data_IF_328781968968
#
_entry.id   IF_328781968968
#
_cell.length_a   1.000
_cell.length_b   1.000
_cell.length_c   1.000
_cell.angle_alpha   90.00
_cell.angle_beta   90.00
_cell.angle_gamma   90.00
#
_symmetry.space_group_name_H-M   'P 1'
#
loop_
_entity.id
_entity.type
_entity.pdbx_description
1 polymer ?
#
# COMPACT_ATOMS: atom_id res chain seq x y z
N UNK A 1 -24.84 -0.35 -20.49
CA UNK A 1 -25.53 0.34 -19.41
C UNK A 1 -25.09 0.40 -18.42
N UNK A 2 -24.51 0.22 -17.26
CA UNK A 2 -24.12 -0.58 -15.95
C UNK A 2 -24.19 0.80 -15.23
N UNK A 3 -24.05 1.71 -15.30
CA UNK A 3 -23.83 3.10 -14.33
C UNK A 3 -25.04 3.91 -14.67
N UNK A 4 -25.46 4.08 -15.71
CA UNK A 4 -26.63 5.68 -15.79
C UNK A 4 -27.76 5.34 -15.22
N UNK A 5 -28.32 4.58 -15.21
CA UNK A 5 -29.88 3.89 -14.65
C UNK A 5 -29.67 3.11 -13.33
N UNK A 6 -28.79 2.84 -12.50
CA UNK A 6 -28.48 1.80 -11.57
C UNK A 6 -28.32 2.83 -10.28
N UNK A 7 -28.81 4.49 -10.20
CA UNK A 7 -28.15 4.97 -9.00
C UNK A 7 -26.95 4.75 -8.36
N UNK A 8 -26.14 4.53 -9.17
CA UNK A 8 -24.73 4.39 -8.51
C UNK A 8 -23.98 5.42 -8.06
N UNK A 9 -23.44 5.18 -6.85
CA UNK A 9 -22.80 5.90 -6.18
C UNK A 9 -21.09 6.06 -6.78
N UNK A 10 -20.89 6.61 -7.44
CA UNK A 10 -19.45 7.34 -7.64
C UNK A 10 -18.83 7.79 -6.42
N UNK A 11 -18.04 7.34 -5.41
CA UNK A 11 -16.86 8.23 -4.33
C UNK A 11 -15.78 8.24 -5.00
N UNK A 12 -15.24 9.27 -4.79
CA UNK A 12 -13.48 9.41 -4.95
C UNK A 12 -13.05 9.46 -3.70
N UNK A 13 -11.81 9.13 -3.70
CA UNK A 13 -10.92 8.42 -2.73
C UNK A 13 -9.50 9.35 -3.04
N UNK A 14 -8.89 9.90 -2.10
CA UNK A 14 -7.85 10.91 -2.63
C UNK A 14 -7.27 10.51 -0.91
N UNK A 15 -5.66 9.73 -0.83
CA UNK A 15 -4.86 9.70 0.34
C UNK A 15 -5.99 8.87 1.12
N UNK A 16 -5.21 8.84 2.29
CA UNK A 16 -5.70 7.72 3.39
C UNK A 16 -5.61 8.77 5.05
N UNK A 17 -6.54 10.02 4.75
CA UNK A 17 -6.37 10.57 5.83
C UNK A 17 -7.59 11.32 6.52
N UNK A 18 -8.00 11.35 7.76
CA UNK A 18 -9.48 11.99 8.46
C UNK A 18 -8.96 12.71 9.37
N UNK A 19 -9.74 13.73 9.27
CA UNK A 19 -9.57 14.95 11.15
C UNK A 19 -10.27 13.38 12.03
N UNK A 20 -9.65 13.86 12.98
CA UNK A 20 -8.77 14.61 13.41
C UNK A 20 -7.63 13.77 12.93
N UNK A 21 -6.17 14.38 12.71
CA UNK A 21 -4.76 13.96 11.82
C UNK A 21 -4.56 12.75 12.93
N UNK A 22 -3.89 11.70 12.20
CA UNK A 22 -3.91 11.35 10.71
C UNK A 22 -5.10 10.84 10.25
N UNK A 23 -6.41 10.42 11.14
CA UNK A 23 -7.70 9.92 11.32
C UNK A 23 -7.72 8.66 11.98
N UNK A 24 -8.50 7.94 12.01
CA UNK A 24 -8.92 6.66 12.82
C UNK A 24 -8.72 5.47 12.00
N UNK A 25 -8.61 5.44 10.33
CA UNK A 25 -8.20 4.41 9.91
C UNK A 25 -6.69 3.98 9.99
N UNK A 26 -5.95 5.34 10.91
CA UNK A 26 -4.35 4.62 10.98
C UNK A 26 -4.71 3.71 12.15
N UNK A 27 -5.41 4.40 13.38
CA UNK A 27 -5.35 3.52 14.55
C UNK A 27 -5.94 2.08 14.31
N UNK A 28 -7.46 2.06 13.50
CA UNK A 28 -7.60 0.46 13.21
C UNK A 28 -7.05 0.31 12.40
N UNK A 29 -6.28 0.35 11.33
CA UNK A 29 -5.21 -0.89 10.63
C UNK A 29 -3.97 -1.05 12.12
N UNK A 30 -3.36 -0.27 12.52
CA UNK A 30 -3.18 -1.12 13.53
C UNK A 30 -3.37 -1.69 14.37
N UNK A 31 -4.26 -1.76 15.02
CA UNK A 31 -5.20 -2.32 16.06
C UNK A 31 -5.87 -3.81 15.30
N UNK A 32 -6.07 -4.06 14.01
CA UNK A 32 -6.21 -5.06 13.13
C UNK A 32 -5.49 -5.73 12.41
N UNK A 33 -3.95 -5.10 12.71
CA UNK A 33 -2.76 -5.83 12.80
C UNK A 33 -2.27 -6.38 13.98
N UNK A 34 -2.03 -6.13 15.14
CA UNK A 34 -1.78 -6.33 16.66
C UNK A 34 -3.01 -7.60 16.69
N UNK A 35 -4.78 -7.24 16.34
CA UNK A 35 -5.11 -8.84 16.95
C UNK A 35 -5.06 -9.93 15.92
N UNK A 36 -4.51 -9.30 15.07
CA UNK A 36 -4.41 -10.85 13.43
C UNK A 36 -5.65 -10.85 12.58
N UNK A 37 -6.57 -9.81 13.24
CA UNK A 37 -7.49 -9.76 12.36
C UNK A 37 -7.31 -9.32 10.82
N UNK A 38 -6.44 -8.35 10.39
CA UNK A 38 -6.10 -8.06 9.11
C UNK A 38 -4.68 -8.53 9.11
N UNK A 39 -3.97 -9.96 8.27
CA UNK A 39 -3.32 -10.48 8.08
C UNK A 39 -2.12 -9.80 6.83
N UNK A 40 -0.82 -9.64 7.14
CA UNK A 40 0.07 -9.62 6.02
C UNK A 40 0.82 -10.96 5.75
N UNK A 41 0.55 -10.76 3.97
CA UNK A 41 1.22 -11.93 3.47
C UNK A 41 2.40 -11.70 3.24
N UNK A 42 3.51 -12.68 3.60
CA UNK A 42 5.11 -12.30 3.12
C UNK A 42 5.59 -11.91 1.66
N UNK A 43 4.60 -13.02 1.03
CA UNK A 43 4.65 -13.08 -0.51
C UNK A 43 4.34 -11.79 -1.93
N UNK A 44 3.66 -10.96 -0.32
CA UNK A 44 3.20 -9.11 -1.55
C UNK A 44 5.10 -8.95 -1.45
N UNK A 45 5.58 -9.27 -0.89
CA UNK A 45 7.47 -8.68 -0.59
C UNK A 45 7.92 -9.66 -1.91
N UNK A 46 8.13 -8.82 -2.94
CA UNK A 46 8.68 -8.68 -3.87
C UNK A 46 10.26 -9.01 -4.01
N UNK A 47 11.25 -7.91 -3.73
CA UNK A 47 12.46 -7.65 -2.86
C UNK A 47 12.68 -6.70 -2.21
N UNK A 48 13.88 -7.30 -1.35
CA UNK A 48 14.55 -6.41 -0.51
C UNK A 48 15.79 -6.05 -0.95
N UNK A 49 15.76 -4.38 -0.63
CA UNK A 49 17.41 -3.70 -0.88
C UNK A 49 17.80 -3.38 0.75
N UNK A 50 18.90 -3.87 0.64
CA UNK A 50 19.88 -2.52 2.05
C UNK A 50 19.78 -1.32 1.34
N UNK A 51 19.84 -0.37 2.45
CA UNK A 51 19.66 0.74 2.55
C UNK A 51 20.60 1.56 1.16
N UNK A 52 21.85 1.11 1.56
CA UNK A 52 23.24 1.40 0.32
C UNK A 52 22.77 1.14 -0.97
N UNK A 53 21.62 0.69 -1.47
CA UNK A 53 21.16 -0.10 -2.82
C UNK A 53 20.15 1.17 -2.80
N UNK A 54 19.42 1.72 -2.08
CA UNK A 54 17.97 2.55 -2.41
C UNK A 54 17.88 2.75 -4.56
N UNK A 55 19.24 3.42 -4.67
CA UNK A 55 19.21 3.40 -6.30
C UNK A 55 18.82 2.62 -7.42
N UNK A 56 19.32 1.31 -6.51
CA UNK A 56 19.07 0.54 -7.56
C UNK A 56 17.62 -0.39 -7.29
N UNK A 57 17.48 -0.46 -5.84
CA UNK A 57 15.37 -0.83 -5.91
C UNK A 57 14.72 0.27 -6.76
N UNK A 58 15.35 2.06 -6.89
CA UNK A 58 13.97 3.07 -7.59
C UNK A 58 14.44 2.58 -8.64
N UNK A 59 15.18 2.32 -9.28
CA UNK A 59 15.60 1.60 -11.07
C UNK A 59 14.82 0.85 -11.56
N UNK A 60 14.63 -0.03 -10.83
CA UNK A 60 13.83 -0.98 -11.36
C UNK A 60 11.92 -0.53 -11.85
N UNK A 61 11.54 0.87 -11.05
CA UNK A 61 10.55 1.47 -11.67
C UNK A 61 10.74 2.52 -12.92
N UNK A 62 11.84 2.29 -13.28
CA UNK A 62 11.85 2.82 -14.99
C UNK A 62 11.09 1.77 -15.89
N UNK A 63 11.54 0.50 -15.57
CA UNK A 63 10.52 -0.66 -16.35
C UNK A 63 9.20 -1.40 -15.28
N UNK A 64 8.34 -0.70 -15.30
CA UNK A 64 7.11 -1.25 -15.12
C UNK A 64 7.08 -2.99 -14.72
N UNK A 65 7.70 -3.47 -15.49
CA UNK A 65 7.55 -5.07 -15.85
C UNK A 65 8.60 -5.71 -15.22
N UNK A 66 9.67 -4.49 -14.04
CA UNK A 66 10.27 -5.27 -13.21
C UNK A 66 10.04 -4.98 -11.94
N UNK A 67 8.67 -4.68 -11.14
CA UNK A 67 8.03 -4.54 -10.28
C UNK A 67 6.92 -5.69 -10.27
N UNK A 68 6.87 -6.69 -9.78
CA UNK A 68 5.64 -7.59 -9.13
C UNK A 68 5.27 -7.69 -8.08
N UNK A 69 5.58 -6.79 -7.10
CA UNK A 69 5.00 -6.73 -5.96
C UNK A 69 6.12 -5.52 -4.81
N UNK A 70 5.79 -5.49 -3.83
CA UNK A 70 6.29 -4.56 -2.45
C UNK A 70 7.60 -4.95 -2.95
N UNK A 71 9.04 -3.74 -2.66
CA UNK A 71 9.98 -3.84 -2.75
C UNK A 71 10.24 -2.87 -1.35
N UNK A 72 10.92 -3.80 -0.55
CA UNK A 72 11.89 -3.05 0.82
C UNK A 72 12.42 -2.79 1.14
N UNK A 73 12.74 -1.85 1.45
CA UNK A 73 14.20 -1.15 1.78
C UNK A 73 14.16 -1.46 3.26
N UNK A 74 15.57 -2.14 3.58
CA UNK A 74 15.64 -2.84 5.10
C UNK A 74 17.55 -1.86 5.55
N UNK A 75 17.23 -1.28 6.67
CA UNK A 75 18.46 -0.84 7.60
C UNK A 75 18.88 -1.93 8.19
N UNK A 76 20.20 -2.05 7.46
CA UNK A 76 21.30 -3.15 8.31
C UNK A 76 22.24 -2.45 8.22
#
# INVERSE_FOLDING_TARGET
>A
ENMNRKEFFLTGSWMSYSAPFPGREWALTAHYFATGELKFDPAFIYKKFPLSKVDEAFALYRNPAQVHGKIMLINQ
#
